data_IF_540458487442
#
_entry.id   IF_540458487442
#
_cell.length_a   1.000
_cell.length_b   1.000
_cell.length_c   1.000
_cell.angle_alpha   90.00
_cell.angle_beta   90.00
_cell.angle_gamma   90.00
#
_symmetry.space_group_name_H-M   'P 1'
#
loop_
_entity.id
_entity.type
_entity.pdbx_description
1 polymer ?
#
# COMPACT_ATOMS: atom_id res chain seq x y z
N UNK A 1 15.31 -22.16 18.02
CA UNK A 1 14.82 -20.67 17.68
C UNK A 1 15.08 -20.55 15.73
N UNK A 2 16.07 -21.25 15.38
CA UNK A 2 16.34 -20.95 13.93
C UNK A 2 15.67 -21.90 12.80
N UNK A 3 14.91 -23.28 13.48
CA UNK A 3 14.52 -24.61 12.97
C UNK A 3 12.96 -23.88 13.05
N UNK A 4 12.27 -22.79 14.42
CA UNK A 4 11.03 -22.33 13.85
C UNK A 4 10.68 -21.35 13.07
N UNK A 5 11.71 -20.87 12.32
CA UNK A 5 11.23 -19.79 11.09
C UNK A 5 11.38 -20.45 9.71
N UNK A 6 12.44 -21.74 9.47
CA UNK A 6 12.19 -22.44 8.08
C UNK A 6 10.86 -22.63 8.39
N UNK A 7 10.47 -23.61 9.40
CA UNK A 7 8.88 -24.33 9.11
C UNK A 7 7.67 -23.46 8.86
N UNK A 8 8.35 -22.49 9.48
CA UNK A 8 7.34 -21.25 9.03
C UNK A 8 6.66 -20.68 7.64
N UNK A 9 7.93 -20.73 7.02
CA UNK A 9 8.13 -20.26 5.53
C UNK A 9 7.64 -21.24 4.55
N UNK A 10 7.69 -22.33 5.33
CA UNK A 10 7.29 -23.95 4.56
C UNK A 10 5.70 -24.21 4.21
N UNK A 11 5.14 -23.33 5.50
CA UNK A 11 3.65 -23.39 5.61
C UNK A 11 2.93 -21.86 4.50
N UNK A 12 3.87 -21.24 4.78
CA UNK A 12 2.78 -19.94 3.91
C UNK A 12 3.65 -20.47 2.22
N UNK A 13 4.49 -20.63 1.93
CA UNK A 13 4.39 -21.49 0.65
C UNK A 13 3.50 -21.22 -0.43
N UNK A 14 2.71 -21.79 0.35
CA UNK A 14 1.52 -23.09 -0.75
C UNK A 14 0.42 -21.19 -1.37
N UNK A 15 0.60 -20.42 -0.26
CA UNK A 15 -0.69 -19.29 -0.69
C UNK A 15 -0.21 -18.64 -1.54
N UNK A 16 0.63 -18.66 -2.21
CA UNK A 16 1.08 -17.47 -3.52
C UNK A 16 1.04 -18.41 -5.02
N UNK A 17 0.11 -19.63 -5.26
CA UNK A 17 0.50 -20.48 -6.15
C UNK A 17 -0.52 -20.13 -6.94
N UNK A 18 -1.29 -19.41 -6.80
CA UNK A 18 -3.12 -19.38 -7.26
C UNK A 18 -3.06 -17.82 -7.94
N UNK A 19 -2.34 -17.18 -8.40
CA UNK A 19 -2.51 -15.71 -9.27
C UNK A 19 -2.19 -15.93 -10.71
N UNK A 20 -3.19 -16.77 -11.35
CA UNK A 20 -3.18 -16.79 -12.83
C UNK A 20 -4.51 -15.71 -12.58
N UNK A 21 -4.28 -14.63 -13.39
CA UNK A 21 -5.30 -13.97 -13.98
C UNK A 21 -6.54 -14.41 -14.57
N UNK A 22 -7.71 -14.09 -14.54
CA UNK A 22 -8.55 -14.74 -15.85
C UNK A 22 -8.06 -13.35 -16.72
N UNK A 23 -8.58 -13.88 -18.25
CA UNK A 23 -8.05 -13.22 -19.20
C UNK A 23 -9.85 -12.64 -19.53
N UNK A 24 -10.83 -12.49 -18.70
CA UNK A 24 -12.15 -11.77 -18.79
C UNK A 24 -12.56 -10.01 -19.39
N UNK A 25 -11.29 -9.23 -19.25
CA UNK A 25 -11.30 -8.55 -19.84
C UNK A 25 -11.26 -8.15 -21.29
N UNK A 26 -10.35 -9.31 -21.99
CA UNK A 26 -10.35 -8.83 -23.42
C UNK A 26 -11.28 -8.50 -25.01
N UNK A 27 -12.46 -9.29 -24.28
CA UNK A 27 -13.15 -9.30 -25.21
C UNK A 27 -14.57 -8.28 -25.34
N UNK A 28 -14.28 -7.33 -24.41
CA UNK A 28 -15.48 -6.14 -24.07
C UNK A 28 -15.14 -5.15 -24.95
N UNK A 29 -13.85 -5.03 -25.85
CA UNK A 29 -13.47 -3.78 -26.82
C UNK A 29 -13.24 -4.17 -28.07
N UNK A 30 -13.54 -5.61 -28.74
CA UNK A 30 -13.57 -5.90 -30.06
C UNK A 30 -15.45 -5.04 -30.72
N UNK A 31 -16.43 -4.88 -30.08
CA UNK A 31 -17.72 -4.89 -30.80
C UNK A 31 -18.45 -3.57 -31.00
N UNK A 32 -17.44 -2.12 -31.01
CA UNK A 32 -17.76 -0.52 -30.74
C UNK A 32 -17.75 -0.38 -32.36
N UNK A 33 -17.16 -1.32 -33.11
CA UNK A 33 -16.41 -0.40 -34.80
C UNK A 33 -17.72 -0.70 -35.69
N UNK A 34 -18.96 -1.59 -35.58
CA UNK A 34 -19.41 -2.04 -36.61
C UNK A 34 -21.16 -1.58 -36.99
N UNK A 35 -21.55 -0.47 -36.61
CA UNK A 35 -22.81 0.19 -36.72
C UNK A 35 -23.10 1.22 -37.59
N UNK A 36 -22.27 1.13 -38.88
CA UNK A 36 -22.02 1.79 -39.99
C UNK A 36 -22.03 1.48 -41.39
N UNK A 37 -22.90 0.63 -42.03
CA UNK A 37 -23.72 0.61 -43.38
C UNK A 37 -24.99 -0.72 -43.17
N UNK A 38 -25.81 0.27 -43.90
CA UNK A 38 -26.91 -0.01 -44.56
C UNK A 38 -28.27 1.05 -44.54
N UNK A 39 -28.67 1.68 -45.19
CA UNK A 39 -29.63 2.11 -45.12
C UNK A 39 -30.45 1.36 -46.20
N UNK A 40 -31.60 0.39 -46.22
CA UNK A 40 -32.44 0.08 -46.74
C UNK A 40 -33.96 0.99 -46.52
N UNK A 41 -34.84 1.19 -47.20
CA UNK A 41 -36.07 1.79 -47.32
C UNK A 41 -37.03 0.89 -46.66
N UNK A 42 -37.95 1.53 -46.01
CA UNK A 42 -39.45 0.92 -45.93
C UNK A 42 -39.80 1.99 -44.66
N UNK A 43 -40.78 2.96 -45.29
CA UNK A 43 -42.02 4.18 -45.04
C UNK A 43 -43.25 2.89 -44.25
N UNK A 44 -43.05 2.77 -43.01
CA UNK A 44 -43.66 2.39 -41.94
C UNK A 44 -44.26 3.25 -40.66
N UNK A 45 -44.14 4.48 -41.01
CA UNK A 45 -44.79 5.25 -39.64
C UNK A 45 -45.70 4.39 -38.21
N UNK A 46 -45.26 3.61 -37.77
CA UNK A 46 -45.65 3.04 -36.37
C UNK A 46 -45.35 4.00 -35.46
N UNK A 47 -45.28 5.06 -34.89
CA UNK A 47 -45.41 5.25 -33.92
C UNK A 47 -45.68 4.56 -32.91
N UNK A 48 -44.61 4.23 -32.16
CA UNK A 48 -44.47 3.33 -30.82
C UNK A 48 -44.24 4.20 -30.54
N UNK A 49 -45.60 4.35 -28.67
CA UNK A 49 -45.41 5.35 -27.73
C UNK A 49 -43.83 5.62 -27.23
N UNK A 50 -43.36 7.09 -27.32
CA UNK A 50 -41.73 6.50 -26.70
C UNK A 50 -42.43 6.26 -25.36
N UNK A 51 -41.61 5.24 -24.89
CA UNK A 51 -41.52 5.01 -23.72
C UNK A 51 -40.98 6.61 -22.70
N UNK A 52 -41.73 6.57 -21.50
CA UNK A 52 -41.07 7.85 -21.30
C UNK A 52 -39.69 7.44 -20.57
N UNK A 53 -38.81 8.48 -20.61
CA UNK A 53 -37.13 7.81 -20.67
C UNK A 53 -36.77 8.09 -19.10
N UNK A 54 -37.35 6.94 -18.58
CA UNK A 54 -36.26 7.26 -17.18
C UNK A 54 -35.49 8.06 -16.98
N UNK A 55 -34.82 9.09 -16.04
CA UNK A 55 -33.95 9.37 -15.61
C UNK A 55 -33.14 8.39 -15.49
N UNK A 56 -31.59 8.30 -16.20
CA UNK A 56 -30.66 7.24 -16.02
C UNK A 56 -29.57 7.65 -15.05
N UNK A 57 -30.75 7.48 -13.96
CA UNK A 57 -29.50 7.55 -12.38
C UNK A 57 -28.42 7.23 -12.80
N UNK A 58 -27.16 7.70 -13.24
CA UNK A 58 -26.19 6.90 -12.71
C UNK A 58 -25.66 6.98 -11.06
N UNK A 59 -25.23 5.87 -10.85
CA UNK A 59 -25.26 5.74 -9.12
C UNK A 59 -24.35 6.34 -8.95
N UNK A 60 -24.62 7.12 -8.39
CA UNK A 60 -23.50 8.09 -7.19
C UNK A 60 -22.80 7.57 -6.33
N UNK A 61 -22.91 6.21 -5.94
CA UNK A 61 -22.08 5.42 -5.28
C UNK A 61 -20.42 4.81 -5.84
N UNK A 62 -20.56 4.46 -7.49
CA UNK A 62 -19.15 4.24 -7.75
C UNK A 62 -18.12 5.19 -7.22
N UNK A 63 -18.25 6.50 -7.61
CA UNK A 63 -17.84 7.76 -7.57
C UNK A 63 -16.81 7.62 -5.82
N UNK A 64 -17.80 7.15 -5.02
CA UNK A 64 -17.31 7.48 -3.50
C UNK A 64 -16.34 6.49 -3.10
N UNK A 65 -16.67 4.93 -3.49
CA UNK A 65 -15.97 3.90 -3.11
C UNK A 65 -14.80 3.60 -3.77
N UNK A 66 -14.44 4.43 -4.88
CA UNK A 66 -13.27 4.10 -6.08
C UNK A 66 -12.12 5.26 -5.30
N UNK A 67 -13.15 6.27 -4.53
CA UNK A 67 -12.33 7.43 -4.62
C UNK A 67 -11.88 6.94 -3.14
N UNK A 68 -12.39 6.33 -2.29
CA UNK A 68 -12.36 5.67 -0.59
C UNK A 68 -10.66 4.91 -1.24
N UNK A 69 -10.75 3.67 -1.66
CA UNK A 69 -9.77 2.71 -2.15
C UNK A 69 -8.98 3.39 -2.80
N UNK A 70 -8.93 4.50 -3.66
CA UNK A 70 -7.54 5.30 -4.19
C UNK A 70 -6.97 5.95 -2.87
N UNK A 71 -7.77 6.55 -1.78
CA UNK A 71 -7.03 6.47 -1.04
C UNK A 71 -6.25 6.08 0.12
N UNK A 72 -7.00 4.58 0.16
CA UNK A 72 -6.27 3.71 0.91
C UNK A 72 -5.30 2.75 0.39
N UNK A 73 -5.22 2.86 -0.92
CA UNK A 73 -3.92 2.67 -1.99
C UNK A 73 -2.99 3.55 -1.34
N UNK A 74 -3.01 4.58 -1.67
CA UNK A 74 -2.17 5.74 -1.09
C UNK A 74 -1.50 5.96 -0.34
N UNK A 75 -2.23 5.73 1.05
CA UNK A 75 -2.13 5.51 2.49
C UNK A 75 -1.19 4.06 2.58
N UNK A 76 -1.28 2.76 2.26
CA UNK A 76 -0.35 1.63 2.29
C UNK A 76 0.48 1.84 1.75
N UNK A 77 0.45 2.51 -0.04
CA UNK A 77 1.77 2.85 -0.41
C UNK A 77 3.27 3.88 0.61
N UNK A 78 2.74 4.64 1.10
CA UNK A 78 3.13 5.26 1.92
C UNK A 78 3.84 4.87 3.41
N UNK A 79 2.93 3.98 3.79
CA UNK A 79 3.05 2.87 4.94
C UNK A 79 4.41 2.12 4.64
N UNK A 80 4.29 0.99 3.44
CA UNK A 80 5.18 0.83 2.99
C UNK A 80 6.64 1.13 2.70
N UNK A 81 6.73 2.32 2.59
CA UNK A 81 7.70 3.83 2.14
C UNK A 81 8.13 3.91 3.61
N UNK A 82 7.55 3.99 4.85
CA UNK A 82 7.99 4.39 5.90
C UNK A 82 8.74 2.86 6.77
N UNK A 83 8.05 1.80 6.26
CA UNK A 83 8.63 0.27 6.44
C UNK A 83 10.13 0.32 5.85
N UNK A 84 10.47 0.40 4.79
CA UNK A 84 11.37 0.61 4.25
C UNK A 84 12.32 1.53 4.58
N UNK A 85 11.87 2.19 5.04
CA UNK A 85 12.94 3.55 5.72
C UNK A 85 13.12 3.09 6.71
N UNK A 86 12.77 2.30 7.74
CA UNK A 86 12.84 1.89 9.03
C UNK A 86 13.47 0.99 8.96
N UNK A 87 13.82 0.29 8.32
CA UNK A 87 14.63 -0.80 7.83
C UNK A 87 16.20 -0.90 7.63
N UNK A 88 16.06 0.56 6.57
CA UNK A 88 17.22 1.16 6.60
C UNK A 88 18.13 1.63 7.16
N UNK A 89 17.28 2.22 8.05
CA UNK A 89 17.74 2.89 9.42
C UNK A 89 18.51 1.84 10.47
N UNK A 90 17.09 0.85 10.59
CA UNK A 90 18.01 -0.48 11.43
C UNK A 90 19.07 -1.05 11.20
N UNK A 91 19.41 -1.38 9.62
CA UNK A 91 20.56 -1.58 9.00
C UNK A 91 21.51 -0.97 9.13
N UNK A 92 21.60 0.28 8.81
CA UNK A 92 22.17 1.61 9.47
C UNK A 92 23.19 1.71 10.96
N UNK A 93 21.59 1.33 11.88
CA UNK A 93 22.51 1.43 13.74
C UNK A 93 22.90 0.07 13.93
N UNK A 94 22.24 -1.16 13.13
CA UNK A 94 23.05 -2.27 13.34
C UNK A 94 24.81 -1.84 12.72
N UNK A 95 24.81 -1.79 11.84
CA UNK A 95 26.58 -1.53 10.80
C UNK A 95 26.94 -0.38 12.13
N UNK A 96 26.79 0.65 12.75
CA UNK A 96 27.34 1.80 13.54
C UNK A 96 27.76 0.60 15.00
N UNK A 97 26.55 -0.16 15.56
CA UNK A 97 27.23 -0.95 16.33
C UNK A 97 28.04 -1.77 16.49
N UNK A 98 28.41 -2.37 15.59
CA UNK A 98 29.39 -3.07 14.88
C UNK A 98 30.31 -2.66 15.04
N UNK A 99 30.77 -1.28 14.20
CA UNK A 99 31.77 -0.47 13.98
C UNK A 99 32.08 0.02 15.46
N UNK A 100 31.21 0.38 16.36
CA UNK A 100 31.69 0.53 17.46
C UNK A 100 32.07 -0.29 18.59
N UNK A 101 31.68 -2.10 18.15
CA UNK A 101 32.08 -2.74 19.17
C UNK A 101 33.47 -3.18 18.53
N UNK A 102 33.43 -2.98 17.11
CA UNK A 102 34.67 -3.23 17.10
C UNK A 102 36.17 -2.33 17.24
N UNK A 103 35.29 -0.80 17.67
CA UNK A 103 36.65 -0.09 17.86
C UNK A 103 36.76 -0.32 19.46
N UNK A 104 35.43 -0.64 20.49
CA UNK A 104 35.73 -1.00 21.83
C UNK A 104 36.63 -1.68 22.32
N UNK A 105 36.80 -3.25 21.07
CA UNK A 105 37.40 -4.48 21.32
C UNK A 105 38.88 -4.20 21.03
N UNK A 106 39.33 -2.97 20.29
CA UNK A 106 40.61 -2.78 19.45
C UNK A 106 41.72 -2.95 20.41
N UNK A 107 42.65 -4.17 20.29
CA UNK A 107 43.91 -3.26 21.38
C UNK A 107 44.83 -2.63 21.14
N UNK A 108 43.56 -1.24 20.41
CA UNK A 108 44.68 0.10 20.33
C UNK A 108 44.65 0.92 22.13
N UNK A 109 45.74 1.52 22.05
CA UNK A 109 45.66 2.38 23.47
C UNK A 109 44.63 3.24 23.88
N UNK A 110 44.05 2.93 24.98
CA UNK A 110 43.32 3.86 25.36
C UNK A 110 43.37 5.24 25.88
N UNK A 111 44.37 5.63 25.41
CA UNK A 111 44.69 7.06 25.84
C UNK A 111 44.86 8.16 24.45
N UNK A 112 44.78 7.27 23.13
CA UNK A 112 44.94 8.28 22.03
C UNK A 112 43.65 8.63 22.12
N UNK A 113 44.26 10.56 22.11
CA UNK A 113 42.63 11.02 21.94
C UNK A 113 41.86 10.84 20.72
N UNK A 114 42.50 10.55 19.56
CA UNK A 114 41.66 10.37 17.85
C UNK A 114 40.85 9.11 18.26
N UNK A 115 41.14 8.21 18.73
CA UNK A 115 40.26 7.16 18.99
C UNK A 115 39.62 6.87 19.85
N UNK A 116 40.09 7.62 20.65
CA UNK A 116 38.28 8.27 22.19
C UNK A 116 37.20 9.01 21.42
N UNK A 117 37.71 9.93 20.39
CA UNK A 117 36.98 10.38 19.72
C UNK A 117 35.87 10.04 18.55
N UNK A 118 36.25 9.28 18.11
CA UNK A 118 36.15 7.86 17.05
C UNK A 118 34.69 7.44 17.90
N UNK A 119 34.91 6.87 18.82
CA UNK A 119 34.24 5.85 19.82
C UNK A 119 32.79 7.31 19.59
N UNK A 120 32.99 8.01 20.48
CA UNK A 120 32.42 9.91 21.05
C UNK A 120 31.40 9.45 19.66
N UNK A 121 32.19 9.76 18.43
CA UNK A 121 30.76 9.77 17.16
C UNK A 121 30.21 9.13 16.64
N UNK A 122 30.82 7.64 17.05
CA UNK A 122 29.78 6.59 16.83
C UNK A 122 28.32 6.41 17.63
N UNK A 123 28.88 6.89 19.00
CA UNK A 123 28.15 7.29 19.90
C UNK A 123 27.05 8.02 19.83
N UNK A 124 27.39 9.24 19.36
CA UNK A 124 26.50 10.14 18.93
C UNK A 124 25.57 9.81 17.38
N UNK A 125 26.41 9.51 16.57
CA UNK A 125 25.48 8.41 15.26
C UNK A 125 24.38 7.56 15.49
N UNK A 126 24.95 6.57 16.74
CA UNK A 126 23.90 5.59 17.21
C UNK A 126 22.74 6.55 17.97
N UNK A 127 22.70 7.55 18.69
CA UNK A 127 21.95 8.10 19.17
C UNK A 127 20.85 8.92 18.34
N UNK A 128 21.74 9.62 17.37
CA UNK A 128 20.66 10.21 16.12
C UNK A 128 20.10 9.31 15.38
N UNK A 129 20.02 8.00 14.73
CA UNK A 129 20.03 6.80 13.79
C UNK A 129 18.59 6.46 14.78
N UNK A 130 18.52 6.19 16.27
CA UNK A 130 17.88 5.79 17.10
C UNK A 130 16.43 6.43 17.76
N UNK A 131 16.69 7.95 17.36
CA UNK A 131 15.84 9.23 17.64
C UNK A 131 14.84 9.11 15.93
N UNK A 132 15.74 9.03 15.02
CA UNK A 132 15.27 8.99 13.55
C UNK A 132 14.50 7.99 13.42
N UNK A 133 14.57 6.95 13.90
CA UNK A 133 13.96 5.34 13.91
C UNK A 133 12.81 5.77 14.81
N UNK A 134 12.78 6.07 16.32
CA UNK A 134 11.65 6.65 16.74
C UNK A 134 10.72 7.35 15.79
N UNK A 135 11.01 8.34 15.44
CA UNK A 135 10.04 8.98 14.95
C UNK A 135 9.16 8.40 13.30
N UNK A 136 10.52 7.51 12.58
CA UNK A 136 9.67 6.51 11.66
C UNK A 136 8.87 5.53 12.68
N UNK A 137 8.77 4.96 13.74
CA UNK A 137 7.58 4.17 13.85
C UNK A 137 6.50 5.01 14.40
N UNK A 138 6.52 6.20 15.13
CA UNK A 138 5.27 6.98 15.15
C UNK A 138 4.31 7.25 13.63
N UNK A 139 5.39 7.64 13.03
CA UNK A 139 5.09 8.14 11.63
C UNK A 139 3.96 6.60 11.18
N UNK A 140 4.70 5.50 11.72
CA UNK A 140 4.07 4.08 10.83
C UNK A 140 2.78 4.10 11.94
N UNK A 141 2.77 3.91 13.27
CA UNK A 141 1.54 3.66 14.01
C UNK A 141 0.33 4.77 13.65
N UNK A 142 0.87 5.99 13.58
CA UNK A 142 -0.46 6.99 13.05
C UNK A 142 -0.64 6.25 11.95
N UNK A 143 0.04 6.18 10.77
CA UNK A 143 -0.41 5.70 9.02
C UNK A 143 -0.89 4.44 9.30
N UNK A 144 -0.76 3.51 10.20
CA UNK A 144 -1.29 2.33 10.41
C UNK A 144 -3.08 2.50 11.16
N UNK A 145 -3.04 3.29 11.92
CA UNK A 145 -4.42 3.22 12.50
C UNK A 145 -5.18 4.42 11.21
N UNK A 146 -4.62 5.33 10.44
CA UNK A 146 -5.29 5.88 9.72
C UNK A 146 -5.71 4.85 7.99
N UNK A 147 -5.01 3.70 8.19
CA UNK A 147 -5.46 2.86 7.20
C UNK A 147 -6.88 2.24 7.59
N UNK A 148 -6.56 1.15 9.01
CA UNK A 148 -8.04 0.67 9.92
C UNK A 148 -9.15 1.46 9.99
N UNK A 149 -8.70 2.91 10.40
CA UNK A 149 -9.90 3.86 9.94
C UNK A 149 -10.92 3.86 8.91
N UNK A 150 -9.87 3.85 7.57
CA UNK A 150 -10.36 4.17 6.24
C UNK A 150 -10.93 2.55 6.20
N UNK A 151 -10.27 1.33 6.02
CA UNK A 151 -10.90 0.09 6.06
C UNK A 151 -12.49 -0.16 6.69
N UNK A 152 -12.59 0.27 8.36
CA UNK A 152 -13.86 0.16 8.53
C UNK A 152 -14.63 1.57 8.01
N UNK A 153 -14.10 2.70 7.61
CA UNK A 153 -15.75 3.11 6.90
C UNK A 153 -15.89 3.35 5.71
N UNK A 154 -15.04 2.36 5.31
CA UNK A 154 -15.44 1.54 3.69
C UNK A 154 -16.21 0.51 3.99
N UNK A 155 -15.79 -0.18 4.81
CA UNK A 155 -16.87 -1.59 5.28
C UNK A 155 -18.28 -1.07 5.54
N UNK A 156 -18.19 0.25 6.84
CA UNK A 156 -20.00 0.52 7.00
C UNK A 156 -20.65 1.41 5.99
N UNK A 157 -19.73 1.79 4.95
CA UNK A 157 -20.52 2.22 3.65
C UNK A 157 -20.97 1.38 2.70
N UNK A 158 -20.41 0.05 2.92
CA UNK A 158 -20.75 -0.90 2.04
C UNK A 158 -22.69 -1.04 2.96
N UNK A 159 -22.89 -1.21 4.08
CA UNK A 159 -24.14 -1.73 4.90
C UNK A 159 -24.87 -0.74 4.59
N UNK A 160 -24.74 0.67 4.96
CA UNK A 160 -25.69 2.14 4.53
C UNK A 160 -25.91 2.33 3.04
N UNK A 161 -27.42 1.18 3.05
CA UNK A 161 -28.23 1.89 2.30
C UNK A 161 -28.76 3.21 2.81
N UNK A 162 -28.59 4.30 1.69
CA UNK A 162 -29.15 5.52 1.89
C UNK A 162 -30.53 5.73 2.06
N UNK A 163 -31.49 5.12 2.90
CA UNK A 163 -32.52 5.18 3.82
C UNK A 163 -32.45 7.20 3.79
N UNK A 164 -32.27 7.67 3.50
CA UNK A 164 -32.37 9.47 3.32
C UNK A 164 -33.07 9.55 1.72
N UNK A 165 -34.31 9.20 1.61
CA UNK A 165 -35.56 10.28 0.48
C UNK A 165 -36.71 10.03 0.74
#
# INVERSE_FOLDING_TARGET
>A
MRSLFITLIIIILPLFTNAQAPEIFKEASRNIGRQQAEKILYPMQKQYPELPKTPSFKPLYRNRIENAEAKLVREERKLKKLENQAQEKKDDLKTNQEKLLNLENAPKNTNDSDYQKNIERHKEQIAKIQNELNKVKILIESRSKKIADLEIAMEDAKFKREEDY
#
